data_IF_814768631527
#
_entry.id   IF_814768631527
#
_cell.length_a   1.000
_cell.length_b   1.000
_cell.length_c   1.000
_cell.angle_alpha   90.00
_cell.angle_beta   90.00
_cell.angle_gamma   90.00
#
_symmetry.space_group_name_H-M   'P 1'
#
loop_
_entity.id
_entity.type
_entity.pdbx_description
1 polymer ?
#
# COMPACT_ATOMS: atom_id res chain seq x y z
N UNK A 1 54.86 19.88 -9.72
CA UNK A 1 54.52 18.58 -10.65
C UNK A 1 52.93 18.16 -9.75
N UNK A 2 52.45 18.32 -11.33
CA UNK A 2 50.90 17.74 -10.81
C UNK A 2 50.78 16.39 -10.51
N UNK A 3 50.68 15.85 -10.00
CA UNK A 3 50.68 14.18 -9.88
C UNK A 3 49.30 14.44 -10.56
N UNK A 4 49.48 13.56 -12.36
CA UNK A 4 48.38 12.81 -13.14
C UNK A 4 47.58 12.24 -12.28
N UNK A 5 45.80 12.83 -11.75
CA UNK A 5 45.21 11.86 -11.24
C UNK A 5 44.20 10.97 -12.32
N UNK A 6 44.85 9.62 -12.87
CA UNK A 6 44.20 8.98 -13.89
C UNK A 6 42.67 9.01 -13.31
N UNK A 7 42.45 9.84 -15.04
CA UNK A 7 41.20 9.44 -15.16
C UNK A 7 40.39 8.28 -14.72
N UNK A 8 39.15 8.54 -13.71
CA UNK A 8 38.49 8.11 -13.18
C UNK A 8 37.59 6.81 -13.86
N UNK A 9 37.56 5.75 -14.07
CA UNK A 9 37.12 4.78 -14.80
C UNK A 9 35.22 4.85 -14.75
N UNK A 10 34.86 4.78 -15.87
CA UNK A 10 33.59 5.31 -16.37
C UNK A 10 32.50 4.48 -15.59
N UNK A 11 31.50 5.16 -15.12
CA UNK A 11 30.74 4.82 -14.04
C UNK A 11 29.65 3.24 -15.05
N UNK A 12 29.83 2.29 -14.04
CA UNK A 12 29.58 1.19 -14.83
C UNK A 12 28.52 0.35 -13.13
N UNK A 13 27.66 -0.39 -13.84
CA UNK A 13 26.36 -1.16 -12.94
C UNK A 13 27.19 -2.18 -12.26
N UNK A 14 26.86 -2.41 -11.40
CA UNK A 14 27.73 -3.68 -10.43
C UNK A 14 27.17 -4.64 -11.18
N UNK A 15 27.99 -5.72 -11.59
CA UNK A 15 27.56 -7.04 -12.03
C UNK A 15 26.98 -7.71 -10.67
N UNK A 16 26.16 -8.95 -10.97
CA UNK A 16 25.53 -10.14 -9.93
C UNK A 16 26.77 -10.41 -8.59
N UNK A 17 27.88 -10.21 -9.38
CA UNK A 17 28.90 -10.90 -7.93
C UNK A 17 29.19 -9.75 -7.26
N UNK A 18 29.78 -8.89 -7.88
CA UNK A 18 29.75 -7.22 -7.52
C UNK A 18 28.25 -7.24 -6.22
N UNK A 19 27.31 -7.19 -6.53
CA UNK A 19 26.24 -7.08 -5.77
C UNK A 19 25.97 -8.10 -4.73
N UNK A 20 26.57 -9.28 -4.76
CA UNK A 20 26.76 -10.27 -3.79
C UNK A 20 27.58 -10.42 -2.92
N UNK A 21 29.70 -9.69 -3.53
CA UNK A 21 30.12 -9.96 -2.53
C UNK A 21 30.83 -8.41 -1.99
N UNK A 22 29.96 -7.17 -2.34
CA UNK A 22 29.97 -6.02 -1.92
C UNK A 22 31.16 -5.43 -2.37
N UNK A 23 32.15 -5.52 -3.53
CA UNK A 23 33.40 -5.53 -3.97
C UNK A 23 33.56 -4.24 -4.29
N UNK A 24 32.44 -3.38 -4.82
CA UNK A 24 32.48 -1.87 -5.29
C UNK A 24 33.54 -0.85 -4.00
N UNK A 25 34.50 -0.60 -4.41
CA UNK A 25 35.10 0.42 -3.94
C UNK A 25 33.85 1.36 -3.54
N UNK A 26 33.63 2.30 -2.50
CA UNK A 26 33.21 3.31 -1.70
C UNK A 26 32.55 4.91 -3.34
N UNK A 27 33.72 4.64 -3.58
CA UNK A 27 34.01 6.22 -4.49
C UNK A 27 32.67 5.87 -5.74
N UNK A 28 32.86 4.50 -6.56
CA UNK A 28 32.21 3.92 -7.34
C UNK A 28 30.69 3.76 -7.10
N UNK A 29 30.37 3.81 -5.63
CA UNK A 29 28.96 3.54 -5.07
C UNK A 29 28.51 4.77 -5.12
N UNK A 30 29.16 5.79 -4.73
CA UNK A 30 28.60 7.09 -4.36
C UNK A 30 28.56 7.70 -5.65
N UNK A 31 29.45 7.84 -7.22
CA UNK A 31 29.24 8.40 -8.21
C UNK A 31 28.23 7.48 -9.07
N UNK A 32 27.92 5.76 -8.95
CA UNK A 32 26.66 5.26 -9.29
C UNK A 32 25.34 5.86 -8.76
N UNK A 33 25.17 6.35 -7.51
CA UNK A 33 23.94 7.27 -7.20
C UNK A 33 24.31 8.02 -7.58
N UNK A 34 24.69 9.14 -7.52
CA UNK A 34 24.76 10.46 -8.36
C UNK A 34 24.28 10.70 -10.07
N UNK A 35 24.63 9.34 -10.01
CA UNK A 35 24.47 9.42 -11.72
C UNK A 35 22.59 8.51 -11.87
N UNK A 36 22.10 7.94 -11.10
CA UNK A 36 21.07 7.33 -10.71
C UNK A 36 21.10 5.41 -10.99
N UNK A 37 22.24 5.15 -11.00
CA UNK A 37 22.65 3.97 -11.68
C UNK A 37 22.23 3.27 -9.91
N UNK A 38 20.97 2.62 -10.19
CA UNK A 38 20.32 1.45 -8.60
C UNK A 38 20.63 0.44 -9.28
N UNK A 39 21.01 -1.01 -8.40
CA UNK A 39 21.04 -2.07 -8.95
C UNK A 39 20.82 -2.95 -10.07
N UNK A 40 19.68 -2.51 -10.50
CA UNK A 40 19.40 -3.24 -11.51
C UNK A 40 18.90 -2.63 -12.88
N UNK A 41 18.30 -2.57 -14.20
CA UNK A 41 17.79 -1.96 -14.84
C UNK A 41 16.66 -1.99 -15.30
N UNK A 42 15.58 -3.00 -15.25
CA UNK A 42 14.73 -3.04 -15.15
C UNK A 42 13.59 -3.18 -13.82
N UNK A 43 12.48 -2.93 -13.74
CA UNK A 43 11.42 -2.97 -12.86
C UNK A 43 10.61 -4.53 -12.83
N UNK A 44 11.18 -5.53 -13.28
CA UNK A 44 10.12 -6.69 -13.09
C UNK A 44 9.22 -6.57 -12.24
N UNK A 45 9.10 -6.70 -11.31
CA UNK A 45 7.76 -6.59 -9.64
C UNK A 45 7.22 -5.86 -10.24
N UNK A 46 7.49 -4.80 -10.39
CA UNK A 46 6.61 -3.82 -10.76
C UNK A 46 6.19 -3.69 -11.75
N UNK A 47 6.67 -3.77 -13.35
CA UNK A 47 5.87 -4.48 -13.90
C UNK A 47 4.88 -5.85 -14.09
N UNK A 48 5.11 -6.34 -13.02
CA UNK A 48 4.21 -7.82 -13.55
C UNK A 48 3.33 -7.90 -12.54
N UNK A 49 3.74 -6.76 -11.24
CA UNK A 49 2.15 -6.84 -10.20
C UNK A 49 1.27 -5.27 -11.22
N UNK A 50 1.65 -4.79 -11.86
CA UNK A 50 0.94 -3.88 -12.90
C UNK A 50 -0.16 -4.75 -13.94
N UNK A 51 0.84 -5.81 -14.71
CA UNK A 51 0.01 -6.53 -15.31
C UNK A 51 -0.95 -7.33 -14.62
N UNK A 52 -0.80 -7.78 -13.34
CA UNK A 52 -1.45 -8.46 -12.69
C UNK A 52 -3.16 -8.13 -12.22
N UNK A 53 -2.70 -6.45 -11.91
CA UNK A 53 -3.40 -6.03 -11.55
C UNK A 53 -4.25 -4.95 -12.84
N UNK A 54 -4.14 -4.87 -13.92
CA UNK A 54 -4.76 -4.83 -15.15
C UNK A 54 -5.78 -5.85 -15.53
N UNK A 55 -5.40 -7.53 -15.39
CA UNK A 55 -5.71 -8.44 -15.81
C UNK A 55 -7.29 -8.77 -14.32
N UNK A 56 -6.86 -8.30 -13.08
CA UNK A 56 -7.64 -8.01 -12.01
C UNK A 56 -9.11 -7.09 -11.96
N UNK A 57 -8.67 -6.12 -12.35
CA UNK A 57 -9.37 -4.72 -13.15
C UNK A 57 -10.47 -5.18 -14.37
N UNK A 58 -9.36 -5.83 -14.93
CA UNK A 58 -10.47 -6.48 -16.15
C UNK A 58 -11.80 -7.48 -15.80
N UNK A 59 -10.88 -8.42 -14.95
CA UNK A 59 -11.90 -9.23 -13.84
C UNK A 59 -12.89 -8.71 -13.21
N UNK A 60 -12.28 -7.42 -12.52
CA UNK A 60 -13.58 -6.93 -11.79
C UNK A 60 -14.39 -6.13 -12.69
N UNK A 61 -14.19 -5.66 -13.68
CA UNK A 61 -15.24 -5.25 -14.70
C UNK A 61 -16.46 -6.02 -15.23
N UNK A 62 -15.55 -7.18 -15.76
CA UNK A 62 -16.60 -8.10 -16.19
C UNK A 62 -17.43 -8.86 -15.37
N UNK A 63 -17.18 -8.94 -14.40
CA UNK A 63 -17.93 -9.67 -13.27
C UNK A 63 -19.46 -8.90 -12.49
N UNK A 64 -18.80 -7.26 -12.90
CA UNK A 64 -19.70 -6.63 -12.71
C UNK A 64 -20.85 -5.95 -13.40
N UNK A 65 -20.54 -6.70 -14.87
CA UNK A 65 -20.82 -6.38 -15.98
C UNK A 65 -22.03 -7.85 -16.55
N UNK A 66 -21.35 -8.84 -15.85
CA UNK A 66 -22.32 -10.07 -15.78
C UNK A 66 -23.65 -9.85 -14.61
N UNK A 67 -23.29 -9.66 -13.38
CA UNK A 67 -24.16 -9.60 -12.25
C UNK A 67 -24.81 -8.46 -12.37
N UNK A 68 -24.41 -7.24 -12.62
CA UNK A 68 -25.36 -5.63 -12.85
C UNK A 68 -26.04 -5.67 -14.11
N UNK A 69 -25.52 -6.21 -15.32
CA UNK A 69 -25.86 -6.05 -16.41
C UNK A 69 -25.30 -4.77 -17.22
N UNK A 70 -24.10 -3.80 -16.18
CA UNK A 70 -23.09 -2.82 -16.84
C UNK A 70 -21.90 -3.31 -15.79
N UNK A 71 -20.51 -3.44 -16.74
CA UNK A 71 -19.30 -3.00 -16.15
C UNK A 71 -19.16 -1.85 -14.59
N UNK A 72 -20.13 -0.74 -14.89
CA UNK A 72 -19.71 0.04 -14.43
C UNK A 72 -20.66 0.76 -13.37
N UNK A 73 -20.96 0.38 -12.08
CA UNK A 73 -21.86 1.14 -11.15
C UNK A 73 -22.24 2.89 -10.87
N UNK A 74 -23.51 2.94 -11.75
CA UNK A 74 -23.37 4.82 -11.94
C UNK A 74 -24.61 5.04 -10.88
N UNK A 75 -25.18 3.68 -10.48
CA UNK A 75 -26.70 4.03 -9.19
C UNK A 75 -26.24 3.79 -7.64
N UNK A 76 -26.54 4.32 -6.22
CA UNK A 76 -28.07 5.26 -7.00
C UNK A 76 -26.96 7.01 -6.91
N UNK A 77 -25.86 6.38 -7.11
CA UNK A 77 -25.04 7.60 -7.10
C UNK A 77 -24.01 7.45 -7.97
N UNK A 78 -22.91 8.26 -8.81
CA UNK A 78 -22.05 7.87 -9.73
C UNK A 78 -21.12 7.55 -8.85
N UNK A 79 -20.69 6.07 -8.38
CA UNK A 79 -19.06 5.96 -8.41
C UNK A 79 -18.73 6.52 -9.02
N UNK A 80 -17.95 7.73 -8.23
CA UNK A 80 -16.20 8.75 -8.74
C UNK A 80 -15.19 8.04 -9.84
N UNK A 81 -15.26 6.84 -9.32
CA UNK A 81 -13.99 5.69 -9.72
C UNK A 81 -14.66 5.34 -10.76
N UNK A 82 -15.19 5.19 -11.61
CA UNK A 82 -15.71 4.14 -13.11
C UNK A 82 -15.68 2.93 -12.58
N UNK A 83 -16.53 2.23 -11.72
CA UNK A 83 -15.99 1.03 -11.09
C UNK A 83 -17.36 -0.04 -11.05
N UNK A 84 -16.85 -1.03 -10.04
CA UNK A 84 -17.80 -1.91 -9.76
C UNK A 84 -18.79 -1.40 -8.65
N UNK A 85 -19.59 -2.32 -8.34
CA UNK A 85 -20.72 -1.66 -7.34
C UNK A 85 -19.48 -2.53 -5.92
N UNK A 86 -19.21 -1.51 -4.93
CA UNK A 86 -19.09 -2.21 -3.34
C UNK A 86 -18.93 -3.38 -3.00
N UNK A 87 -20.06 -4.08 -3.10
CA UNK A 87 -20.96 -5.45 -2.84
C UNK A 87 -20.07 -6.33 -3.92
N UNK A 88 -19.85 -6.14 -4.95
CA UNK A 88 -19.42 -6.63 -5.62
C UNK A 88 -17.83 -6.31 -5.57
N UNK A 89 -17.30 -5.76 -5.30
CA UNK A 89 -15.35 -5.60 -4.45
C UNK A 89 -15.57 -6.33 -3.31
N UNK A 90 -16.37 -6.43 -2.26
CA UNK A 90 -16.81 -7.10 -1.63
C UNK A 90 -16.84 -8.48 -1.64
N UNK A 91 -16.91 -9.58 -2.54
CA UNK A 91 -17.31 -10.40 -3.40
C UNK A 91 -16.26 -10.80 -3.54
N UNK A 92 -15.25 -10.01 -4.79
CA UNK A 92 -14.08 -10.20 -5.10
C UNK A 92 -12.95 -10.54 -4.20
N UNK A 93 -13.57 -10.03 -3.11
CA UNK A 93 -12.12 -10.54 -2.09
C UNK A 93 -11.08 -9.11 -1.52
N UNK A 94 -11.99 -7.75 -1.66
CA UNK A 94 -12.00 -6.82 -0.62
C UNK A 94 -11.94 -6.43 0.77
N UNK A 95 -11.19 -5.61 1.53
CA UNK A 95 -10.77 -5.71 2.72
C UNK A 95 -12.34 -4.98 3.59
N UNK A 96 -12.78 -5.90 4.25
CA UNK A 96 -14.24 -6.06 4.90
C UNK A 96 -14.13 -7.16 6.66
N UNK A 97 -14.62 -5.98 7.23
CA UNK A 97 -14.05 -6.96 8.47
C UNK A 97 -15.18 -8.08 8.92
N UNK A 98 -16.42 -7.33 8.45
CA UNK A 98 -17.47 -8.38 9.22
C UNK A 98 -17.26 -10.19 8.10
N UNK A 99 -16.15 -9.89 7.03
CA UNK A 99 -16.24 -11.07 6.39
C UNK A 99 -14.50 -11.85 6.78
N UNK A 100 -13.97 -10.92 7.89
CA UNK A 100 -13.09 -11.65 8.47
C UNK A 100 -13.29 -11.87 10.04
N UNK A 101 -14.04 -11.10 10.64
CA UNK A 101 -14.54 -11.35 12.23
C UNK A 101 -16.14 -11.03 12.53
N UNK A 102 -16.35 -11.39 13.52
CA UNK A 102 -17.93 -10.82 14.10
C UNK A 102 -17.23 -9.05 14.81
N UNK A 103 -18.55 -8.19 14.07
CA UNK A 103 -18.29 -7.08 13.92
C UNK A 103 -19.72 -6.26 14.73
N UNK A 104 -19.70 -5.83 15.77
CA UNK A 104 -20.97 -5.64 16.81
C UNK A 104 -21.67 -4.69 15.66
N UNK A 105 -20.71 -3.76 15.10
CA UNK A 105 -22.00 -2.82 14.15
C UNK A 105 -22.98 -3.15 13.18
N UNK A 106 -21.60 -4.50 12.38
CA UNK A 106 -22.44 -5.21 11.43
C UNK A 106 -22.41 -6.95 11.84
N UNK A 107 -24.36 -6.90 12.72
CA UNK A 107 -24.06 -8.77 12.89
C UNK A 107 -24.19 -9.38 11.64
N UNK A 108 -23.91 -10.82 11.54
CA UNK A 108 -23.95 -11.70 10.41
C UNK A 108 -25.97 -11.79 10.05
N UNK A 109 -26.58 -11.31 10.87
CA UNK A 109 -28.46 -11.36 10.64
C UNK A 109 -28.29 -9.64 9.77
N UNK A 110 -27.39 -8.79 9.32
CA UNK A 110 -27.57 -7.44 9.21
C UNK A 110 -27.86 -8.15 7.20
N UNK A 111 -28.80 -7.41 7.11
CA UNK A 111 -29.36 -7.30 5.61
C UNK A 111 -28.82 -6.46 4.78
N UNK A 112 -28.35 -6.60 3.63
CA UNK A 112 -27.37 -5.41 2.81
C UNK A 112 -28.35 -5.96 1.58
N UNK A 113 -27.81 -4.79 0.03
CA UNK A 113 -28.00 -4.98 -0.85
C UNK A 113 -27.31 -6.26 -1.74
N UNK A 114 -27.98 -7.37 -2.04
CA UNK A 114 -26.98 -8.64 -3.09
C UNK A 114 -26.46 -7.55 -4.09
N UNK A 115 -25.11 -8.22 -4.64
CA UNK A 115 -23.83 -8.16 -5.52
C UNK A 115 -24.77 -7.20 -7.08
N UNK A 116 -25.96 -8.41 -7.48
CA UNK A 116 -26.65 -8.58 -8.24
C UNK A 116 -27.71 -7.11 -8.49
N UNK A 117 -27.82 -6.80 -7.31
CA UNK A 117 -28.99 -5.86 -7.25
C UNK A 117 -28.58 -4.56 -6.43
N UNK A 118 -27.21 -4.33 -6.25
CA UNK A 118 -26.45 -3.56 -5.61
C UNK A 118 -26.80 -2.03 -5.51
N UNK A 119 -27.60 -1.68 -6.41
CA UNK A 119 -27.92 0.05 -6.58
C UNK A 119 -29.56 0.14 -7.65
N UNK A 120 -30.44 -0.20 -7.39
CA UNK A 120 -30.94 -0.03 -5.70
C UNK A 120 -31.00 -1.55 -6.02
N UNK A 121 -31.04 -1.55 -4.29
CA UNK A 121 -31.55 -3.17 -3.77
C UNK A 121 -32.69 -3.28 -4.07
N UNK A 122 -33.14 -4.41 -5.13
CA UNK A 122 -34.30 -5.04 -5.44
C UNK A 122 -34.03 -6.08 -4.16
N UNK A 123 -33.02 -6.65 -4.01
CA UNK A 123 -32.85 -7.76 -3.48
C UNK A 123 -31.98 -7.32 -2.16
N UNK A 124 -32.26 -8.37 -1.21
CA UNK A 124 -31.28 -8.52 -0.21
C UNK A 124 -30.76 -9.53 0.92
N UNK A 125 -29.16 -9.25 1.04
CA UNK A 125 -28.75 -10.14 1.18
C UNK A 125 -27.80 -10.39 2.44
N UNK A 126 -27.24 -11.47 3.02
CA UNK A 126 -26.93 -11.73 3.84
C UNK A 126 -25.17 -11.51 3.95
N UNK A 127 -24.77 -11.11 5.13
CA UNK A 127 -23.01 -10.77 5.16
C UNK A 127 -22.28 -12.14 4.83
N UNK A 128 -23.13 -13.43 4.90
CA UNK A 128 -22.04 -14.63 3.96
C UNK A 128 -22.42 -14.31 2.61
N UNK A 129 -23.11 -14.02 2.27
CA UNK A 129 -23.74 -13.86 0.79
C UNK A 129 -23.00 -13.12 0.05
N UNK A 130 -22.94 -12.32 0.32
CA UNK A 130 -21.91 -11.08 -0.41
C UNK A 130 -20.25 -10.84 0.05
N UNK A 131 -19.88 -11.77 1.13
CA UNK A 131 -18.53 -11.91 1.49
C UNK A 131 -17.56 -13.51 0.24
N UNK A 132 -19.17 -14.03 -0.19
CA UNK A 132 -18.75 -14.79 -1.40
C UNK A 132 -17.56 -16.13 -0.39
N UNK A 133 -17.09 -16.58 -1.62
CA UNK A 133 -15.84 -17.48 -1.80
C UNK A 133 -16.30 -18.93 -0.69
N UNK A 134 -17.48 -19.40 -0.63
CA UNK A 134 -18.09 -20.73 0.28
C UNK A 134 -19.16 -20.38 1.46
N UNK A 135 -18.67 -18.60 1.66
CA UNK A 135 -19.27 -18.28 2.72
C UNK A 135 -18.80 -18.61 4.55
N UNK A 136 -19.40 -18.95 5.22
CA UNK A 136 -18.94 -19.46 6.69
C UNK A 136 -19.39 -20.24 7.32
N UNK A 137 -20.47 -21.00 6.56
CA UNK A 137 -21.51 -22.42 6.95
C UNK A 137 -21.48 -22.32 8.50
N UNK A 138 -22.07 -21.44 9.12
CA UNK A 138 -22.56 -21.08 10.43
C UNK A 138 -21.44 -21.12 11.88
N UNK A 139 -20.25 -20.98 10.69
CA UNK A 139 -18.72 -20.31 11.82
C UNK A 139 -18.36 -18.85 12.07
N UNK A 140 -17.91 -18.80 12.83
CA UNK A 140 -16.97 -17.16 12.77
C UNK A 140 -16.50 -17.20 11.29
N UNK A 141 -16.88 -15.89 10.76
CA UNK A 141 -16.09 -15.00 9.77
C UNK A 141 -14.47 -15.14 9.82
N UNK A 142 -13.67 -15.90 8.75
CA UNK A 142 -12.30 -16.21 8.67
C UNK A 142 -11.55 -15.77 7.70
N UNK A 143 -12.15 -15.59 6.70
CA UNK A 143 -11.36 -14.66 5.34
C UNK A 143 -9.73 -13.99 5.28
N UNK A 144 -9.09 -14.42 6.28
CA UNK A 144 -7.93 -13.51 6.55
C UNK A 144 -7.32 -13.71 5.31
N UNK A 145 -7.55 -14.09 4.23
CA UNK A 145 -6.59 -13.58 2.52
C UNK A 145 -6.87 -12.08 2.42
N UNK A 146 -8.13 -11.43 2.98
CA UNK A 146 -8.69 -10.04 2.78
C UNK A 146 -7.61 -9.12 3.17
N UNK A 147 -6.22 -9.32 3.98
CA UNK A 147 -5.52 -8.60 4.30
C UNK A 147 -4.23 -8.54 3.14
N UNK A 148 -4.52 -9.49 2.03
CA UNK A 148 -3.85 -9.68 0.72
C UNK A 148 -4.13 -9.35 -0.67
N UNK A 149 -5.35 -10.11 -0.66
CA UNK A 149 -6.11 -9.74 -2.09
C UNK A 149 -6.15 -8.69 -2.27
N UNK A 150 -6.98 -7.36 -1.67
CA UNK A 150 -7.55 -6.01 -1.52
C UNK A 150 -6.23 -5.51 -2.21
N UNK A 151 -4.90 -5.42 -1.94
CA UNK A 151 -3.52 -5.22 -2.78
C UNK A 151 -3.84 -4.96 -4.20
N UNK A 152 -4.55 -5.98 -4.74
CA UNK A 152 -4.82 -5.96 -6.37
C UNK A 152 -5.88 -5.44 -7.24
N UNK A 153 -6.88 -5.93 -5.89
CA UNK A 153 -7.88 -4.76 -6.99
C UNK A 153 -8.24 -3.85 -6.60
N UNK A 154 -9.31 -2.91 -7.56
CA UNK A 154 -9.31 -1.50 -7.79
C UNK A 154 -10.65 -1.00 -7.58
N UNK A 155 -10.85 0.03 -7.01
CA UNK A 155 -12.24 0.99 -7.16
C UNK A 155 -13.05 0.90 -8.80
N UNK A 156 -12.00 1.12 -9.60
CA UNK A 156 -12.66 1.66 -10.74
C UNK A 156 -11.29 1.73 -11.40
N UNK A 157 -11.46 2.50 -12.78
CA UNK A 157 -10.71 2.77 -13.70
C UNK A 157 -9.79 4.19 -13.11
N UNK A 158 -10.24 5.12 -12.44
CA UNK A 158 -9.64 6.44 -12.18
C UNK A 158 -8.46 5.94 -11.57
N UNK A 159 -8.84 5.28 -10.04
CA UNK A 159 -8.35 4.47 -8.88
C UNK A 159 -6.88 3.48 -9.61
N UNK A 160 -7.50 3.28 -10.94
CA UNK A 160 -6.15 1.91 -11.17
C UNK A 160 -5.52 3.04 -11.93
N UNK A 161 -5.58 3.77 -12.63
CA UNK A 161 -4.63 5.26 -13.34
C UNK A 161 -3.66 5.83 -12.40
N UNK A 162 -4.61 6.27 -11.28
CA UNK A 162 -3.62 7.27 -10.62
C UNK A 162 -2.54 5.92 -9.87
N UNK A 163 -3.08 4.69 -9.27
CA UNK A 163 -2.42 3.96 -8.74
C UNK A 163 -1.17 3.70 -9.91
N UNK A 164 -1.37 3.39 -10.91
CA UNK A 164 0.02 2.98 -12.22
C UNK A 164 0.73 3.89 -12.13
N UNK A 165 0.09 5.30 -12.54
CA UNK A 165 1.06 6.17 -12.40
C UNK A 165 2.12 6.35 -11.58
N UNK A 166 1.77 6.32 -9.81
CA UNK A 166 2.55 6.65 -9.05
C UNK A 166 3.68 4.68 -9.07
N UNK A 167 2.79 3.76 -9.21
CA UNK A 167 3.57 2.59 -9.14
C UNK A 167 4.67 2.52 -10.67
N UNK A 168 4.37 2.53 -11.87
CA UNK A 168 4.91 2.70 -12.35
C UNK A 168 6.43 4.01 -12.62
N UNK A 169 6.16 5.23 -11.71
CA UNK A 169 7.31 5.75 -11.57
C UNK A 169 7.85 5.64 -10.25
N UNK A 170 7.06 5.51 -9.45
CA UNK A 170 8.18 5.70 -8.08
C UNK A 170 8.22 4.74 -7.73
N UNK A 171 7.20 3.36 -7.71
CA UNK A 171 7.46 2.00 -7.33
C UNK A 171 8.72 1.64 -7.87
N UNK A 172 8.72 1.92 -9.71
CA UNK A 172 9.56 1.33 -10.97
C UNK A 172 11.16 1.44 -10.31
N UNK A 173 11.24 3.04 -9.92
CA UNK A 173 12.62 3.95 -9.65
C UNK A 173 12.96 3.33 -8.29
N UNK A 174 12.49 2.73 -7.44
CA UNK A 174 12.70 1.96 -6.05
C UNK A 174 12.80 0.95 -6.32
N UNK A 175 12.13 -0.09 -6.90
CA UNK A 175 12.70 -1.76 -7.57
C UNK A 175 13.98 -1.45 -8.04
N UNK A 176 14.30 -0.46 -8.79
CA UNK A 176 15.87 -0.71 -9.66
C UNK A 176 16.78 -0.35 -8.94
N UNK A 177 16.44 0.51 -7.79
CA UNK A 177 17.73 0.90 -6.63
C UNK A 177 18.11 -0.15 -5.80
N UNK A 178 16.84 -0.64 -5.38
CA UNK A 178 16.48 -1.55 -3.94
C UNK A 178 17.08 -3.46 -4.21
N UNK A 179 16.63 -3.73 -5.87
CA UNK A 179 16.61 -4.68 -6.11
C UNK A 179 15.21 -5.47 -6.12
N UNK A 180 14.81 -6.30 -6.82
CA UNK A 180 13.37 -6.72 -6.85
C UNK A 180 12.98 -7.38 -5.41
N UNK A 181 13.82 -8.54 -5.20
CA UNK A 181 13.52 -9.10 -3.63
C UNK A 181 12.86 -8.46 -2.66
N UNK A 182 14.14 -7.05 -2.29
CA UNK A 182 13.72 -6.57 -1.11
C UNK A 182 12.90 -5.81 -1.59
N UNK A 183 12.23 -4.96 -2.91
CA UNK A 183 10.91 -4.37 -3.09
C UNK A 183 10.00 -5.31 -3.06
N UNK A 184 9.50 -6.47 -3.37
CA UNK A 184 8.75 -7.66 -3.30
C UNK A 184 8.13 -7.58 -2.02
N UNK A 185 8.86 -7.91 -0.93
CA UNK A 185 8.71 -7.59 0.34
C UNK A 185 8.58 -6.53 1.29
N UNK A 186 9.33 -5.30 0.73
CA UNK A 186 8.75 -4.20 0.87
C UNK A 186 7.04 -3.81 0.66
N UNK A 187 7.15 -4.03 -0.42
CA UNK A 187 5.55 -4.15 -1.43
C UNK A 187 4.46 -4.92 -0.44
N UNK A 188 4.83 -5.71 -0.56
CA UNK A 188 4.03 -6.91 0.22
C UNK A 188 3.36 -6.40 1.36
N UNK A 189 4.70 -6.28 2.14
CA UNK A 189 4.81 -6.09 3.79
C UNK A 189 3.81 -4.79 4.40
N UNK A 190 4.39 -3.50 3.44
CA UNK A 190 3.80 -2.11 3.58
C UNK A 190 1.64 -2.88 3.00
N UNK A 191 1.75 -3.48 1.92
CA UNK A 191 0.50 -3.13 1.57
C UNK A 191 -0.53 -3.73 2.77
N UNK A 192 -0.04 -5.22 3.35
CA UNK A 192 -0.73 -6.26 4.37
C UNK A 192 -0.85 -5.46 5.10
N UNK A 193 0.05 -4.52 6.08
CA UNK A 193 0.20 -3.67 7.39
C UNK A 193 -0.51 -2.50 6.94
N UNK A 194 -0.59 -2.23 5.69
CA UNK A 194 -1.84 -1.13 5.77
C UNK A 194 -3.19 -1.81 5.62
N UNK A 195 -3.40 -2.95 5.16
CA UNK A 195 -4.98 -3.68 5.60
C UNK A 195 -4.96 -4.23 6.83
N UNK A 196 -4.21 -4.26 7.36
CA UNK A 196 -3.93 -4.66 9.02
C UNK A 196 -4.34 -3.06 9.52
N UNK A 197 -3.76 -2.35 9.80
CA UNK A 197 -3.87 -0.71 10.38
C UNK A 197 -6.04 -0.71 10.29
N UNK A 198 -6.27 -0.63 8.46
CA UNK A 198 -6.67 -0.08 8.04
C UNK A 198 -8.43 -1.06 8.58
N UNK A 199 -7.62 -2.10 8.83
CA UNK A 199 -9.17 -3.35 9.30
C UNK A 199 -9.50 -3.19 10.82
N UNK A 200 -8.20 -2.03 11.64
CA UNK A 200 -8.58 -2.06 12.90
C UNK A 200 -9.41 -0.52 12.88
N UNK A 201 -8.95 0.40 12.20
CA UNK A 201 -9.47 2.08 12.89
C UNK A 201 -10.08 2.77 11.61
N UNK A 202 -9.81 1.97 10.37
CA UNK A 202 -10.83 2.56 9.43
C UNK A 202 -12.31 2.29 9.29
N UNK A 203 -13.30 3.02 8.24
CA UNK A 203 -14.72 2.92 9.03
C UNK A 203 -15.09 1.82 8.59
N UNK A 204 -16.23 1.66 9.32
CA UNK A 204 -17.34 0.32 9.25
C UNK A 204 -18.16 0.40 8.46
N UNK A 205 -18.38 -1.03 8.01
CA UNK A 205 -19.46 -0.88 6.37
C UNK A 205 -18.89 -0.23 5.43
N UNK A 206 -17.77 -0.13 5.04
CA UNK A 206 -16.89 0.49 3.74
C UNK A 206 -15.62 -0.19 3.61
N UNK A 207 -15.98 -1.12 2.40
CA UNK A 207 -14.99 -2.18 1.83
C UNK A 207 -13.72 -1.09 1.07
N UNK A 208 -12.21 -1.82 1.99
CA UNK A 208 -11.00 -1.04 1.12
C UNK A 208 -10.32 -1.68 0.74
N UNK A 209 -9.38 -1.41 -0.53
CA UNK A 209 -8.82 -1.79 -1.43
C UNK A 209 -7.84 -1.35 -2.25
N UNK A 210 -6.71 -1.68 -2.93
CA UNK A 210 -6.17 -0.84 -3.94
C UNK A 210 -4.72 -1.38 -3.77
N UNK A 211 -4.10 -1.32 -4.41
CA UNK A 211 -2.31 -1.26 -4.08
C UNK A 211 -1.75 0.19 -3.30
N UNK A 212 -2.66 0.84 -3.20
CA UNK A 212 -2.15 2.42 -2.88
C UNK A 212 -1.47 2.40 -1.11
N UNK A 213 -1.60 1.62 0.04
CA UNK A 213 -1.04 1.09 0.56
C UNK A 213 0.25 0.34 0.54
N UNK A 214 0.57 -0.16 -0.62
CA UNK A 214 1.81 -0.34 -0.94
C UNK A 214 3.10 0.08 -1.43
N UNK A 215 2.00 1.14 -2.24
CA UNK A 215 2.50 2.47 -2.92
C UNK A 215 3.36 3.56 -1.80
N UNK A 216 2.41 3.99 -0.75
CA UNK A 216 2.93 4.70 0.20
C UNK A 216 3.88 3.86 0.87
N UNK A 217 4.29 2.93 0.86
CA UNK A 217 5.32 2.03 1.42
C UNK A 217 6.86 2.24 0.69
N UNK A 218 6.49 2.56 -0.96
CA UNK A 218 7.58 2.98 -1.99
C UNK A 218 7.71 4.14 -1.54
N UNK A 219 7.12 5.19 -1.18
CA UNK A 219 7.09 6.59 -0.86
C UNK A 219 7.93 6.73 0.11
N UNK A 220 7.66 5.81 1.12
CA UNK A 220 8.15 6.07 2.51
C UNK A 220 9.70 5.52 2.52
N UNK A 221 10.14 4.46 1.41
CA UNK A 221 11.71 4.55 0.85
C UNK A 221 12.46 5.95 0.46
N UNK A 222 11.67 6.85 -0.23
CA UNK A 222 12.34 7.71 -0.73
C UNK A 222 12.66 8.98 0.24
N UNK A 223 12.05 9.03 1.42
CA UNK A 223 11.95 9.42 2.96
C UNK A 223 13.35 9.04 3.75
N UNK A 224 13.63 7.68 3.54
CA UNK A 224 14.65 6.81 4.34
C UNK A 224 15.84 7.16 2.95
N UNK A 225 15.90 7.16 2.49
CA UNK A 225 16.86 7.71 0.68
C UNK A 225 17.29 9.56 0.84
N UNK A 226 16.32 9.73 0.77
CA UNK A 226 16.77 11.37 1.37
C UNK A 226 17.35 11.72 2.38
N UNK A 227 17.30 11.32 3.75
CA UNK A 227 17.35 11.14 4.95
C UNK A 227 18.79 10.77 5.24
N UNK A 228 18.98 9.66 4.67
CA UNK A 228 20.52 8.76 4.96
C UNK A 228 21.47 9.75 3.95
N UNK A 229 21.25 9.95 2.51
CA UNK A 229 21.99 10.86 1.67
C UNK A 229 21.94 12.03 1.49
N UNK A 230 20.89 12.74 2.69
CA UNK A 230 21.35 14.15 2.35
C UNK A 230 22.15 15.17 1.83
N UNK A 231 23.09 15.21 2.46
CA UNK A 231 24.52 15.68 1.96
C UNK A 231 25.42 15.30 0.53
N UNK A 232 24.73 14.24 -0.27
CA UNK A 232 24.76 13.69 -1.59
C UNK A 232 23.72 14.52 -2.59
N UNK A 233 22.56 14.55 -1.96
CA UNK A 233 21.69 14.61 -2.44
C UNK A 233 21.77 16.27 -3.20
N UNK A 234 21.16 16.58 -4.87
CA UNK A 234 21.24 17.81 -5.40
C UNK A 234 20.03 18.77 -4.45
N UNK A 235 20.23 19.67 -4.03
CA UNK A 235 18.97 20.55 -3.41
C UNK A 235 18.44 19.74 -2.38
N UNK A 236 18.54 18.91 -1.31
CA UNK A 236 18.08 18.06 -0.49
C UNK A 236 16.91 18.96 -0.22
N UNK A 237 16.81 20.13 0.48
CA UNK A 237 15.21 20.98 1.07
C UNK A 237 14.31 21.30 0.11
N UNK A 238 15.13 20.85 -1.47
CA UNK A 238 13.52 20.99 -2.03
C UNK A 238 12.99 19.99 -2.39
N UNK A 239 13.95 18.74 -2.57
CA UNK A 239 13.53 17.20 -2.47
C UNK A 239 12.43 16.70 -1.27
N UNK A 240 12.90 17.32 -0.29
CA UNK A 240 12.08 17.03 1.28
C UNK A 240 11.01 18.13 0.92
N UNK A 241 10.69 19.03 0.22
CA UNK A 241 9.35 19.81 0.15
C UNK A 241 8.70 19.13 -0.60
N UNK A 242 9.02 18.37 -1.97
CA UNK A 242 8.01 17.57 -2.99
C UNK A 242 7.57 16.53 -2.40
N UNK A 243 8.58 15.81 -1.18
CA UNK A 243 8.41 14.70 -0.51
C UNK A 243 6.69 15.13 0.49
N UNK A 244 6.76 16.08 0.71
CA UNK A 244 5.59 16.77 2.08
C UNK A 244 4.50 16.85 1.45
N UNK A 245 4.79 18.03 0.02
CA UNK A 245 3.81 18.26 -0.74
C UNK A 245 3.00 16.64 -1.25
N UNK A 246 3.50 15.89 -1.49
CA UNK A 246 3.07 14.58 -2.14
C UNK A 246 2.50 13.67 -1.26
N UNK A 247 2.91 13.49 0.43
CA UNK A 247 2.39 13.31 1.11
C UNK A 247 0.89 13.91 1.57
N UNK A 248 1.07 14.84 2.12
CA UNK A 248 0.11 15.92 2.16
C UNK A 248 -1.63 15.24 0.36
N UNK A 249 -0.86 15.79 -0.07
CA UNK A 249 -1.79 15.21 -1.74
C UNK A 249 -2.12 14.08 -1.24
N UNK A 250 -1.31 12.76 -0.53
CA UNK A 250 -1.77 11.12 -1.13
C UNK A 250 -2.66 11.26 0.36
N UNK A 251 -2.59 11.93 1.51
CA UNK A 251 -3.33 11.87 2.81
C UNK A 251 -4.27 12.67 2.54
N UNK A 252 -4.69 13.46 1.54
CA UNK A 252 -5.89 14.69 1.50
C UNK A 252 -6.92 13.41 0.26
N UNK A 253 -6.34 13.12 -0.48
CA UNK A 253 -7.32 11.86 -1.41
C UNK A 253 -7.62 10.82 -0.58
N UNK A 254 -7.01 10.52 0.35
CA UNK A 254 -8.39 9.05 1.41
C UNK A 254 -9.02 10.05 2.44
N UNK A 255 -9.57 11.11 2.02
CA UNK A 255 -10.32 11.65 2.37
C UNK A 255 -11.74 11.81 1.30
N UNK A 256 -11.73 11.21 0.19
CA UNK A 256 -12.46 10.93 -0.95
C UNK A 256 -12.77 9.64 -0.27
N UNK A 257 -14.54 9.54 -0.25
CA UNK A 257 -15.13 8.16 0.04
C UNK A 257 -14.79 6.97 -0.88
N UNK A 258 -14.55 5.79 -0.04
CA UNK A 258 -13.88 4.80 -0.44
C UNK A 258 -12.70 4.84 -0.57
N UNK A 259 -11.68 5.58 -0.11
CA UNK A 259 -9.86 5.56 -0.32
C UNK A 259 -9.79 5.73 1.29
N UNK A 260 -9.16 4.63 2.02
CA UNK A 260 -8.70 4.07 3.16
C UNK A 260 -7.40 5.46 3.35
N UNK A 261 -7.22 6.06 4.38
CA UNK A 261 -6.23 6.52 5.22
C UNK A 261 -5.61 5.79 5.99
N UNK A 262 -6.27 4.68 6.59
CA UNK A 262 -5.83 4.32 8.02
C UNK A 262 -4.74 3.31 6.96
N UNK A 263 -5.10 2.83 5.91
CA UNK A 263 -4.13 1.75 5.10
C UNK A 263 -2.70 2.64 4.27
N UNK A 264 -2.91 3.63 3.93
CA UNK A 264 -1.82 4.67 3.41
C UNK A 264 -1.11 4.64 4.95
N UNK A 265 -1.47 5.68 5.99
CA UNK A 265 -0.35 5.61 7.12
C UNK A 265 0.20 4.36 7.21
N UNK A 266 -0.83 3.32 7.28
CA UNK A 266 -0.09 1.74 7.34
C UNK A 266 1.10 1.37 7.05
N UNK A 267 0.74 1.43 5.22
CA UNK A 267 1.53 1.46 4.01
C UNK A 267 3.03 2.16 4.41
N UNK A 268 2.87 4.11 4.81
CA UNK A 268 4.18 4.49 5.28
C UNK A 268 4.48 3.79 6.39
N UNK A 269 4.34 3.83 7.46
CA UNK A 269 4.86 2.71 8.53
C UNK A 269 5.82 1.67 8.57
N UNK A 270 5.19 0.75 7.90
CA UNK A 270 5.75 -0.11 7.29
C UNK A 270 6.67 -0.17 6.58
N UNK A 271 6.26 0.87 5.29
CA UNK A 271 7.77 1.38 4.62
C UNK A 271 8.40 1.43 5.11
N UNK A 272 8.45 2.48 5.75
CA UNK A 272 9.53 3.13 6.61
C UNK A 272 10.81 2.27 7.29
N UNK A 273 10.32 1.16 8.07
CA UNK A 273 10.61 -0.21 8.70
C UNK A 273 11.44 -0.58 7.94
N UNK A 274 10.84 -1.22 6.74
CA UNK A 274 11.10 -2.06 5.63
C UNK A 274 12.22 -1.44 4.72
N UNK A 275 12.27 0.01 4.46
CA UNK A 275 13.22 0.63 4.00
C UNK A 275 14.48 0.76 4.52
N UNK A 276 14.28 0.79 6.19
CA UNK A 276 15.55 0.57 7.12
C UNK A 276 16.34 -0.52 6.99
N UNK A 277 15.50 -1.92 7.04
CA UNK A 277 15.72 -2.85 6.72
C UNK A 277 16.30 -2.93 5.28
N UNK A 278 15.89 -2.80 4.39
CA UNK A 278 15.84 -3.81 3.13
C UNK A 278 16.63 -2.70 2.10
N UNK A 279 16.57 -1.28 2.37
CA UNK A 279 17.63 -0.32 0.92
C UNK A 279 18.20 -0.16 0.86
N UNK A 280 19.62 -0.51 0.20
CA UNK A 280 20.95 -0.05 0.15
C UNK A 280 21.27 1.07 0.42
N UNK A 281 21.77 1.73 1.71
CA UNK A 281 22.23 2.87 2.37
C UNK A 281 23.57 2.69 1.96
N UNK A 282 23.90 3.84 1.39
CA UNK A 282 25.45 4.25 1.41
C UNK A 282 25.85 4.58 2.13
N UNK A 283 26.62 4.35 3.32
CA UNK A 283 27.60 4.90 4.34
C UNK A 283 28.80 5.52 4.07
N UNK A 284 29.48 6.82 3.67
CA UNK A 284 30.25 7.63 3.68
C UNK A 284 31.33 7.23 4.95
N UNK A 285 30.75 7.46 6.08
CA UNK A 285 31.70 7.50 7.48
C UNK A 285 31.48 5.97 7.95
N UNK A 286 32.19 5.29 9.34
CA UNK A 286 31.84 4.37 9.84
C UNK A 286 31.27 4.57 11.41
N UNK A 287 30.65 6.08 11.79
CA UNK A 287 29.44 6.26 12.22
C UNK A 287 28.43 6.21 11.37
N UNK A 288 27.93 6.72 10.39
CA UNK A 288 26.77 6.48 9.70
C UNK A 288 26.62 5.18 9.44
N UNK A 289 27.10 4.21 9.38
CA UNK A 289 27.14 3.07 9.00
C UNK A 289 27.10 2.19 10.45
N UNK A 290 27.54 2.20 11.45
CA UNK A 290 26.90 1.66 12.97
C UNK A 290 25.49 2.62 12.84
N UNK A 291 25.01 3.68 12.94
CA UNK A 291 23.90 4.17 13.07
C UNK A 291 22.63 3.30 12.43
N UNK A 292 23.22 3.29 11.16
CA UNK A 292 22.13 2.63 10.06
C UNK A 292 21.69 1.02 10.42
N UNK A 293 23.27 0.46 11.11
CA UNK A 293 22.79 -1.05 11.28
C UNK A 293 22.51 -1.27 12.77
N UNK A 294 22.09 0.08 13.45
CA UNK A 294 21.65 0.05 15.00
C UNK A 294 20.16 -0.05 14.65
N UNK A 295 20.11 1.36 13.53
CA UNK A 295 18.60 0.92 13.12
C UNK A 295 18.20 -0.23 12.62
N UNK A 296 18.83 -0.76 11.70
CA UNK A 296 18.07 -1.91 10.86
C UNK A 296 18.15 -3.14 12.34
N UNK A 297 18.99 -3.06 13.42
CA UNK A 297 18.88 -4.93 14.65
C UNK A 297 17.37 -4.22 15.20
N UNK A 298 17.01 -2.79 15.30
CA UNK A 298 16.16 -2.20 16.12
C UNK A 298 14.58 -1.97 15.65
N UNK A 299 14.21 -2.02 14.18
CA UNK A 299 13.83 -2.25 13.10
C UNK A 299 12.69 -3.47 13.15
N UNK A 300 13.87 -4.31 12.90
CA UNK A 300 13.24 -5.77 12.39
C UNK A 300 12.00 -5.89 14.12
N UNK A 301 12.87 -6.46 15.11
CA UNK A 301 11.66 -6.67 16.64
C UNK A 301 10.50 -5.29 16.46
N UNK A 302 11.06 -4.07 16.19
CA UNK A 302 9.33 -3.11 16.03
C UNK A 302 8.92 -3.65 14.75
N UNK A 303 9.13 -3.52 13.87
CA UNK A 303 7.98 -4.40 12.77
C UNK A 303 7.19 -5.47 13.07
N UNK A 304 7.67 -6.68 13.57
CA UNK A 304 7.29 -7.92 13.55
C UNK A 304 6.49 -7.88 15.15
N UNK A 305 7.07 -6.80 16.44
CA UNK A 305 5.74 -6.44 17.36
C UNK A 305 4.40 -5.62 16.85
N UNK A 306 4.61 -4.52 15.98
CA UNK A 306 3.74 -3.90 15.65
C UNK A 306 2.96 -5.03 13.89
N UNK A 307 3.27 -6.25 13.67
CA UNK A 307 1.75 -7.01 13.09
C UNK A 307 1.51 -7.67 13.58
N UNK A 308 2.21 -8.41 15.06
CA UNK A 308 1.51 -9.31 15.98
C UNK A 308 0.66 -8.42 16.64
N UNK A 309 0.41 -7.33 17.67
CA UNK A 309 -0.12 -6.64 18.28
C UNK A 309 -1.10 -6.22 17.52
N UNK A 310 -1.20 -6.06 16.20
CA UNK A 310 -2.55 -4.67 15.47
C UNK A 310 -2.92 -6.42 14.79
N UNK A 311 -2.67 -7.68 14.40
CA UNK A 311 -3.31 -8.33 14.20
C UNK A 311 -3.94 -9.16 15.62
N UNK A 312 -3.66 -9.20 16.44
CA UNK A 312 -4.11 -9.57 17.74
C UNK A 312 -5.43 -8.81 18.20
N UNK A 313 -4.87 -7.30 17.83
CA UNK A 313 -6.05 -6.57 18.52
C UNK A 313 -7.27 -6.69 17.56
N UNK A 314 -7.13 -6.28 16.10
CA UNK A 314 -7.95 -7.17 15.08
C UNK A 314 -8.82 -8.10 15.07
N UNK A 315 -8.16 -9.05 15.96
CA UNK A 315 -9.37 -10.26 16.50
C UNK A 315 -9.86 -10.40 17.29
N UNK A 316 -8.81 -9.95 18.82
CA UNK A 316 -9.49 -9.83 20.12
C UNK A 316 -10.28 -8.28 20.59
N UNK A 317 -10.01 -7.30 20.13
CA UNK A 317 -10.52 -5.75 20.60
C UNK A 317 -11.69 -5.26 19.82
N UNK A 318 -12.14 -4.46 20.12
CA UNK A 318 -13.27 -4.07 19.64
C UNK A 318 -12.80 -2.74 19.32
N UNK A 319 -12.58 -2.66 18.14
CA UNK A 319 -11.63 -1.16 17.55
C UNK A 319 -12.48 -0.16 17.37
N UNK A 320 -13.94 -0.01 17.46
CA UNK A 320 -14.53 0.88 18.08
C UNK A 320 -14.33 1.89 19.69
N UNK A 321 -14.66 0.81 20.33
CA UNK A 321 -14.27 1.19 21.86
C UNK A 321 -12.59 1.72 21.89
N UNK A 322 -11.76 1.07 21.16
CA UNK A 322 -10.32 1.54 20.92
C UNK A 322 -10.23 3.44 20.74
N UNK A 323 -10.93 3.69 19.88
CA UNK A 323 -10.30 4.89 19.07
C UNK A 323 -11.87 5.55 18.40
N UNK A 324 -12.44 6.55 19.55
CA UNK A 324 -13.47 7.26 19.01
C UNK A 324 -13.37 8.49 18.05
N UNK A 325 -12.16 8.78 18.03
CA UNK A 325 -11.56 9.99 17.09
C UNK A 325 -11.08 9.25 15.57
N UNK A 326 -10.70 8.08 15.26
CA UNK A 326 -9.95 7.66 14.09
C UNK A 326 -10.38 7.73 13.05
N UNK A 327 -12.13 7.86 12.90
CA UNK A 327 -13.10 7.53 12.49
C UNK A 327 -12.60 9.20 11.19
N UNK A 328 -11.93 10.25 11.93
CA UNK A 328 -11.99 11.84 10.90
C UNK A 328 -10.74 11.62 10.80
N UNK A 329 -10.00 10.46 10.75
CA UNK A 329 -8.73 10.25 9.59
C UNK A 329 -9.22 10.03 8.11
N UNK A 330 -10.50 9.17 7.93
CA UNK A 330 -10.44 8.70 6.96
C UNK A 330 -11.66 9.77 5.97
N UNK A 331 -12.40 10.42 6.97
CA UNK A 331 -13.68 11.25 6.01
C UNK A 331 -13.74 12.81 7.32
N UNK A 332 -14.04 13.45 6.21
CA UNK A 332 -14.42 15.15 6.84
C UNK A 332 -15.96 14.84 7.31
N UNK A 333 -16.32 15.45 8.18
CA UNK A 333 -17.63 15.59 9.33
C UNK A 333 -18.49 16.55 8.92
N UNK A 334 -19.53 16.65 7.85
CA UNK A 334 -19.42 17.70 7.07
C UNK A 334 -21.55 17.52 6.94
N UNK A 335 -22.18 17.59 6.55
CA UNK A 335 -23.60 17.49 6.30
C UNK A 335 -24.15 16.54 4.91
N UNK A 336 -22.89 17.16 3.60
CA UNK A 336 -22.98 16.04 2.60
C UNK A 336 -22.52 14.44 2.79
N UNK A 337 -21.55 14.49 3.79
CA UNK A 337 -20.61 13.06 4.53
C UNK A 337 -21.54 12.41 5.53
N UNK A 338 -22.65 11.78 5.21
CA UNK A 338 -23.22 10.29 6.08
C UNK A 338 -22.03 9.28 6.66
N UNK A 339 -20.91 9.04 5.98
CA UNK A 339 -20.15 8.06 6.72
C UNK A 339 -19.40 8.21 7.43
N UNK A 340 -19.02 9.60 7.84
CA UNK A 340 -18.45 10.28 8.92
C UNK A 340 -19.33 10.69 10.05
N UNK A 341 -20.92 10.31 10.69
CA UNK A 341 -21.47 10.33 11.39
C UNK A 341 -22.16 8.77 11.99
N UNK A 342 -21.53 9.30 13.42
CA UNK A 342 -21.29 8.03 14.41
C UNK A 342 -22.62 7.26 14.15
#
# INVERSE_FOLDING_TARGET
MNEGASPLPPPKRPTLFERVVGSDPLHQRLENKKMGIGRQKFAFVTWTLSVIMLGVLVYELVYNGHEQGNPFSFKPFVNPMLGPSSFGLVHLGARFPACMRIVSAIPLSTSVGCVNTANPPTKICTIEQICGFGGFHNKNPDQWFRFIIPIFLHAGVLHFLINMLAQLTLSAQVEKEMGSVGFLILYMAAGIFGNVLGGNFALVGIPSLGASGAIFGTVAVMWVDLIAHWGLEYKPVRKLMFLIVDLIIGISIGFIPGIDNFAHMGGLLMGLLCAIILYPVISPTKRHSILMWSARIAAIPLAVVLFVVLIRNFYKADPFSSCNWCRYLSCIPASWNNQCKG
#
